data_IF_937018154185
#
_entry.id   IF_937018154185
#
_cell.length_a   1.000
_cell.length_b   1.000
_cell.length_c   1.000
_cell.angle_alpha   90.00
_cell.angle_beta   90.00
_cell.angle_gamma   90.00
#
_symmetry.space_group_name_H-M   'P 1'
#
loop_
_entity.id
_entity.type
_entity.pdbx_description
1 polymer ?
#
# COMPACT_ATOMS: atom_id res chain seq x y z
N UNK A 1 -6.37 -25.68 -18.06
CA UNK A 1 -7.73 -26.52 -17.70
C UNK A 1 -7.88 -27.92 -17.47
N UNK A 2 -7.21 -29.09 -18.69
CA UNK A 2 -7.06 -29.89 -18.74
C UNK A 2 -6.24 -30.79 -18.06
N UNK A 3 -4.96 -30.23 -17.51
CA UNK A 3 -4.04 -30.77 -17.03
C UNK A 3 -4.41 -31.32 -15.04
N UNK A 4 -5.12 -30.14 -14.98
CA UNK A 4 -6.04 -29.59 -13.61
C UNK A 4 -6.16 -30.79 -13.13
N UNK A 5 -7.51 -31.11 -14.39
CA UNK A 5 -8.65 -31.95 -13.78
C UNK A 5 -7.79 -33.62 -13.94
N UNK A 6 -6.88 -33.90 -14.39
CA UNK A 6 -6.22 -34.97 -14.44
C UNK A 6 -5.71 -35.30 -12.80
N UNK A 7 -5.02 -34.21 -12.64
CA UNK A 7 -3.95 -34.67 -11.08
C UNK A 7 -5.56 -34.47 -9.83
N UNK A 8 -6.38 -34.22 -9.91
CA UNK A 8 -7.81 -34.58 -9.25
C UNK A 8 -8.34 -35.55 -9.50
N UNK A 9 -8.32 -36.07 -10.41
CA UNK A 9 -9.22 -37.45 -10.72
C UNK A 9 -7.99 -38.58 -10.49
N UNK A 10 -6.65 -38.35 -9.99
CA UNK A 10 -6.29 -39.52 -9.57
C UNK A 10 -5.87 -39.48 -7.71
N UNK A 11 -6.20 -38.75 -7.35
CA UNK A 11 -6.60 -38.39 -5.79
C UNK A 11 -7.50 -38.70 -5.51
N UNK A 12 -8.83 -39.67 -6.16
CA UNK A 12 -10.02 -39.95 -5.42
C UNK A 12 -9.66 -41.38 -6.17
N UNK A 13 -8.89 -42.07 -6.41
CA UNK A 13 -8.89 -43.30 -6.76
C UNK A 13 -7.55 -44.32 -6.18
N UNK A 14 -7.29 -44.16 -4.39
CA UNK A 14 -6.27 -44.56 -3.66
C UNK A 14 -6.96 -46.17 -3.10
N UNK A 15 -5.94 -46.93 -2.91
CA UNK A 15 -6.79 -48.00 -2.02
C UNK A 15 -6.79 -47.88 -0.81
N UNK A 16 -8.02 -49.17 -0.51
CA UNK A 16 -8.59 -49.04 0.94
C UNK A 16 -7.35 -48.62 1.78
N UNK A 17 -7.12 -48.47 3.11
CA UNK A 17 -6.95 -48.37 4.50
C UNK A 17 -6.15 -50.08 5.08
N UNK A 18 -4.78 -49.55 5.15
CA UNK A 18 -3.92 -50.51 5.75
C UNK A 18 -3.34 -50.16 6.74
N UNK A 19 -2.81 -50.92 8.08
CA UNK A 19 -2.39 -49.88 9.18
C UNK A 19 -1.16 -48.74 8.87
N UNK A 20 -1.35 -48.15 9.69
CA UNK A 20 -0.52 -46.96 9.91
C UNK A 20 1.30 -46.84 9.75
N UNK A 21 2.06 -47.45 9.14
CA UNK A 21 2.94 -47.20 8.85
C UNK A 21 3.82 -46.01 9.08
N UNK A 22 4.73 -45.70 9.69
CA UNK A 22 5.21 -44.16 9.43
C UNK A 22 6.18 -44.55 7.81
N UNK A 23 5.45 -43.87 6.84
CA UNK A 23 5.94 -43.55 5.69
C UNK A 23 6.07 -42.33 5.70
N UNK A 24 7.41 -41.51 6.28
CA UNK A 24 7.83 -39.81 5.61
C UNK A 24 7.34 -39.99 4.16
N UNK A 25 6.51 -39.59 3.77
CA UNK A 25 5.81 -39.54 2.28
C UNK A 25 7.35 -38.31 1.80
N UNK A 26 8.24 -38.86 1.11
CA UNK A 26 9.09 -38.21 0.29
C UNK A 26 8.45 -37.57 -0.42
N UNK A 27 8.20 -36.45 -0.88
CA UNK A 27 7.45 -35.70 -1.84
C UNK A 27 8.61 -35.74 -2.52
N UNK A 28 8.95 -35.93 -4.15
CA UNK A 28 9.69 -35.88 -4.75
C UNK A 28 10.26 -34.37 -4.98
N UNK A 29 11.18 -33.77 -4.55
CA UNK A 29 11.65 -32.64 -4.68
C UNK A 29 11.78 -31.93 -6.11
N UNK A 30 10.76 -31.47 -6.25
CA UNK A 30 10.28 -30.55 -7.71
C UNK A 30 11.79 -30.54 -8.77
N UNK A 31 11.89 -30.59 -9.74
CA UNK A 31 12.95 -30.67 -10.41
C UNK A 31 13.48 -29.19 -10.34
N UNK A 32 14.87 -28.78 -9.95
CA UNK A 32 15.61 -27.61 -9.21
C UNK A 32 16.02 -27.31 -10.92
N UNK A 33 15.56 -25.65 -11.28
CA UNK A 33 16.12 -25.65 -12.46
C UNK A 33 16.73 -24.32 -12.09
N UNK A 34 18.15 -23.99 -13.26
CA UNK A 34 19.28 -23.94 -13.22
C UNK A 34 18.85 -22.26 -13.12
N UNK A 35 19.64 -21.44 -12.52
CA UNK A 35 19.44 -19.97 -12.67
C UNK A 35 19.96 -19.30 -13.82
N UNK A 36 19.10 -18.36 -14.87
CA UNK A 36 19.56 -17.98 -15.83
C UNK A 36 21.03 -16.91 -15.39
N UNK A 37 21.84 -17.42 -16.35
CA UNK A 37 22.88 -16.35 -16.45
C UNK A 37 22.70 -14.77 -16.62
N UNK A 38 21.90 -14.51 -16.64
CA UNK A 38 21.61 -12.94 -16.48
C UNK A 38 21.10 -12.36 -15.25
N UNK A 39 20.43 -13.16 -14.79
CA UNK A 39 20.10 -12.97 -12.92
C UNK A 39 21.23 -13.08 -12.29
N UNK A 40 22.43 -14.19 -12.63
CA UNK A 40 23.36 -14.47 -11.73
C UNK A 40 24.49 -13.32 -12.15
N UNK A 41 24.57 -12.62 -12.74
CA UNK A 41 25.15 -11.35 -13.63
C UNK A 41 24.79 -10.62 -12.69
N UNK A 42 23.63 -10.49 -12.80
CA UNK A 42 22.90 -8.45 -12.40
C UNK A 42 22.29 -9.07 -10.91
N UNK A 43 22.51 -9.70 -10.54
CA UNK A 43 21.66 -10.28 -9.17
C UNK A 43 22.48 -8.83 -8.15
N UNK A 44 22.39 -8.18 -7.05
CA UNK A 44 22.52 -7.45 -6.71
C UNK A 44 23.49 -8.28 -5.00
N UNK A 45 23.15 -9.37 -4.84
CA UNK A 45 24.04 -10.57 -4.02
C UNK A 45 24.22 -11.51 -4.48
N UNK A 46 25.12 -12.16 -4.22
CA UNK A 46 25.35 -13.50 -4.41
C UNK A 46 24.75 -14.47 -3.64
N UNK A 47 24.59 -15.88 -3.92
CA UNK A 47 24.37 -16.91 -3.02
C UNK A 47 25.02 -16.57 -1.76
N UNK A 48 26.31 -16.20 -1.95
CA UNK A 48 26.90 -16.71 -0.39
C UNK A 48 26.61 -15.24 0.83
N UNK A 49 26.33 -14.10 -0.51
CA UNK A 49 26.20 -13.06 0.45
C UNK A 49 24.68 -13.11 1.25
N UNK A 50 24.05 -13.71 -0.09
CA UNK A 50 22.47 -14.01 0.75
C UNK A 50 22.63 -15.25 1.87
N UNK A 51 23.54 -16.46 1.72
CA UNK A 51 23.81 -16.95 3.24
C UNK A 51 23.98 -16.12 4.17
N UNK A 52 25.00 -15.43 4.45
CA UNK A 52 25.76 -14.90 5.05
C UNK A 52 24.60 -13.56 5.55
N UNK A 53 23.58 -13.10 4.94
CA UNK A 53 22.66 -11.81 5.36
C UNK A 53 21.44 -12.90 6.41
N UNK A 54 21.75 -14.23 5.57
CA UNK A 54 20.14 -14.84 6.01
C UNK A 54 20.87 -15.47 7.75
N UNK A 55 21.96 -15.93 7.68
CA UNK A 55 22.51 -16.08 8.76
C UNK A 55 22.46 -15.02 9.95
N UNK A 56 22.83 -13.83 9.74
CA UNK A 56 23.40 -12.72 9.87
C UNK A 56 21.52 -12.12 10.66
N UNK A 57 20.58 -12.13 10.01
CA UNK A 57 19.15 -12.41 10.08
C UNK A 57 18.63 -13.30 11.21
N UNK A 58 19.34 -13.82 11.86
CA UNK A 58 18.84 -15.35 12.63
C UNK A 58 19.41 -15.38 13.82
N UNK A 59 20.46 -15.03 13.58
CA UNK A 59 21.56 -15.11 14.54
C UNK A 59 21.99 -13.59 15.72
N UNK A 60 21.63 -12.57 14.67
CA UNK A 60 21.73 -11.50 14.98
C UNK A 60 20.82 -10.23 14.67
N UNK A 61 19.99 -10.58 14.91
CA UNK A 61 18.55 -10.67 13.83
C UNK A 61 18.42 -8.38 14.99
N UNK A 62 18.69 -8.17 15.61
CA UNK A 62 19.00 -6.81 15.88
C UNK A 62 19.93 -6.05 15.29
N UNK A 63 21.17 -7.03 15.28
CA UNK A 63 22.16 -6.32 14.84
C UNK A 63 21.67 -6.00 12.79
N UNK A 64 21.02 -6.93 12.44
CA UNK A 64 20.69 -7.05 10.83
C UNK A 64 19.99 -6.19 10.58
N UNK A 65 18.55 -5.84 11.78
CA UNK A 65 17.71 -4.79 11.29
C UNK A 65 17.91 -3.39 11.75
N UNK A 66 19.29 -3.23 12.33
CA UNK A 66 19.68 -2.03 12.95
C UNK A 66 20.70 -1.51 11.37
N UNK A 67 20.88 -2.18 10.78
CA UNK A 67 21.69 -2.37 9.35
C UNK A 67 20.89 -2.22 8.41
N UNK A 68 19.77 -2.72 8.14
CA UNK A 68 18.84 -2.74 6.98
C UNK A 68 18.23 -1.42 7.21
N UNK A 69 17.99 -0.77 8.49
CA UNK A 69 17.29 0.07 8.83
C UNK A 69 17.80 1.81 7.79
N UNK A 70 18.89 1.45 7.49
CA UNK A 70 20.04 2.48 7.11
C UNK A 70 19.42 2.41 5.42
N UNK A 71 18.60 1.33 5.22
CA UNK A 71 17.92 1.92 3.63
C UNK A 71 17.00 3.34 3.57
N UNK A 72 16.27 3.64 4.51
CA UNK A 72 15.76 5.13 4.77
C UNK A 72 15.94 5.89 5.40
N UNK A 73 15.89 7.21 5.27
CA UNK A 73 16.05 8.56 5.88
C UNK A 73 15.28 8.45 7.45
N UNK A 74 16.03 8.82 8.34
CA UNK A 74 15.48 8.63 9.60
C UNK A 74 15.39 10.48 9.88
N UNK A 75 14.35 11.18 10.25
CA UNK A 75 14.36 12.52 11.09
C UNK A 75 15.24 12.13 12.23
N UNK A 76 14.89 11.57 12.90
CA UNK A 76 14.96 11.39 14.28
C UNK A 76 16.27 9.79 14.70
N UNK A 77 16.72 9.34 14.40
CA UNK A 77 17.39 7.85 14.49
C UNK A 77 16.91 7.53 15.92
N UNK A 78 16.51 6.19 15.38
CA UNK A 78 16.23 5.12 16.43
C UNK A 78 17.56 4.65 17.59
N UNK A 79 16.94 4.69 18.97
CA UNK A 79 18.30 3.84 19.92
C UNK A 79 17.40 2.56 19.96
N UNK A 80 16.68 2.20 20.15
CA UNK A 80 16.25 0.77 19.82
C UNK A 80 15.20 -0.03 18.48
N UNK A 81 16.07 -0.84 18.51
CA UNK A 81 15.60 -1.68 17.08
C UNK A 81 13.80 -2.33 17.50
N UNK A 82 14.28 -3.17 18.33
CA UNK A 82 12.77 -3.86 18.78
C UNK A 82 12.62 -4.11 20.39
N UNK A 83 11.44 -3.75 20.41
CA UNK A 83 10.53 -4.46 21.77
C UNK A 83 9.21 -5.50 21.05
N UNK A 84 9.77 -7.06 21.70
CA UNK A 84 8.99 -8.00 21.31
C UNK A 84 8.34 -8.81 21.86
N UNK A 85 7.28 -9.05 22.79
CA UNK A 85 6.78 -10.18 23.88
C UNK A 85 5.64 -10.80 23.01
N UNK A 86 5.76 -12.40 23.12
CA UNK A 86 4.82 -13.21 22.78
C UNK A 86 4.10 -13.85 24.33
N UNK A 87 4.14 -13.16 25.03
CA UNK A 87 4.10 -14.15 26.82
C UNK A 87 2.72 -13.43 26.66
N UNK A 88 1.36 -14.03 27.21
CA UNK A 88 0.17 -14.45 27.62
C UNK A 88 -0.63 -12.70 28.04
N UNK A 89 0.31 -12.44 29.24
CA UNK A 89 -0.08 -11.05 29.81
C UNK A 89 0.37 -9.77 29.08
N UNK A 90 1.46 -9.48 28.06
CA UNK A 90 2.44 -9.34 28.00
C UNK A 90 2.47 -8.99 26.20
N UNK A 91 1.38 -9.22 25.74
CA UNK A 91 2.03 -9.18 24.25
C UNK A 91 2.01 -8.26 23.48
N UNK A 92 3.14 -8.13 22.54
CA UNK A 92 3.37 -6.81 21.96
C UNK A 92 4.68 -7.16 20.91
N UNK A 93 4.44 -6.20 19.94
CA UNK A 93 5.60 -5.80 18.82
C UNK A 93 5.48 -4.54 18.68
N UNK A 94 6.77 -4.26 18.92
CA UNK A 94 7.42 -2.72 18.65
C UNK A 94 8.87 -2.85 17.87
N UNK A 95 8.75 -2.11 16.62
CA UNK A 95 10.00 -1.82 15.75
C UNK A 95 10.59 -0.62 15.86
N UNK A 96 12.01 -0.45 16.17
CA UNK A 96 12.08 1.42 15.97
C UNK A 96 11.40 2.28 17.07
N UNK A 97 10.58 1.71 18.04
CA UNK A 97 9.97 2.84 18.64
C UNK A 97 10.01 4.33 19.09
N UNK A 98 11.51 4.75 19.66
CA UNK A 98 12.11 5.82 19.83
C UNK A 98 12.63 6.62 17.95
N UNK A 99 12.14 5.90 17.13
CA UNK A 99 12.83 6.67 15.95
C UNK A 99 11.26 7.46 14.80
N UNK A 100 11.74 8.27 14.48
CA UNK A 100 10.70 9.27 13.73
C UNK A 100 11.36 9.42 12.00
N UNK A 101 9.92 9.45 11.42
CA UNK A 101 10.59 9.38 9.66
C UNK A 101 9.13 9.63 9.29
N UNK A 102 9.27 9.78 7.58
CA UNK A 102 8.09 9.71 7.29
C UNK A 102 8.15 9.10 5.98
N UNK A 103 6.82 8.25 5.67
CA UNK A 103 7.15 7.69 4.48
C UNK A 103 7.27 8.50 3.17
N UNK A 104 6.04 9.58 2.92
CA UNK A 104 6.27 10.29 1.71
C UNK A 104 7.84 11.43 1.76
N UNK A 105 8.24 11.47 2.43
CA UNK A 105 9.40 12.01 2.09
C UNK A 105 10.86 10.59 1.84
N UNK A 106 10.35 9.82 2.55
CA UNK A 106 11.23 8.63 1.59
C UNK A 106 11.27 8.58 0.16
N UNK A 107 9.36 8.35 0.03
CA UNK A 107 9.32 8.22 -1.23
C UNK A 107 9.83 9.10 -2.30
N UNK A 108 9.47 10.07 -2.09
CA UNK A 108 9.75 11.43 -2.76
C UNK A 108 11.02 12.39 -2.57
N UNK A 109 10.46 13.05 -1.30
CA UNK A 109 11.76 14.42 -1.12
C UNK A 109 12.81 14.35 -1.20
N UNK A 110 13.10 12.95 -0.36
CA UNK A 110 14.55 12.76 -0.73
C UNK A 110 15.40 12.37 -2.00
N UNK A 111 14.53 11.98 -2.91
CA UNK A 111 14.91 12.33 -4.63
C UNK A 111 15.05 13.25 -5.34
N UNK A 112 14.37 14.26 -4.51
CA UNK A 112 14.39 15.89 -5.47
C UNK A 112 15.84 16.35 -6.28
N UNK A 113 16.85 16.36 -4.80
CA UNK A 113 17.53 17.00 -5.02
C UNK A 113 18.54 16.08 -6.45
N UNK A 114 18.61 14.86 -6.97
CA UNK A 114 19.51 14.61 -7.90
C UNK A 114 18.17 13.65 -9.09
N UNK A 115 16.81 13.88 -8.89
CA UNK A 115 15.79 13.19 -9.60
C UNK A 115 14.43 13.71 -10.32
N UNK A 116 14.51 14.82 -9.75
CA UNK A 116 13.29 16.00 -9.76
C UNK A 116 12.75 15.58 -11.33
N UNK A 117 13.88 15.77 -11.91
CA UNK A 117 13.23 15.39 -13.36
C UNK A 117 13.21 14.03 -14.37
N UNK A 118 13.78 13.21 -13.44
CA UNK A 118 13.31 11.57 -13.54
C UNK A 118 11.90 11.35 -13.59
N UNK A 119 11.15 10.17 -14.16
CA UNK A 119 10.20 9.50 -14.27
C UNK A 119 9.64 9.28 -12.93
N UNK A 120 8.67 9.50 -12.04
CA UNK A 120 8.43 8.78 -10.31
C UNK A 120 7.30 7.58 -10.79
N UNK A 121 6.35 7.78 -12.08
CA UNK A 121 5.67 7.61 -12.08
C UNK A 121 5.07 7.18 -13.88
N UNK A 122 4.78 6.58 -14.37
CA UNK A 122 4.55 6.54 -15.60
C UNK A 122 3.14 5.40 -15.23
N UNK A 123 1.86 6.01 -16.17
CA UNK A 123 0.54 5.46 -15.88
C UNK A 123 -0.18 5.65 -17.44
N UNK A 124 -0.77 4.77 -17.47
CA UNK A 124 -1.47 4.31 -19.14
C UNK A 124 -2.61 3.90 -18.79
N UNK A 125 -3.88 4.40 -19.14
CA UNK A 125 -4.95 4.19 -19.01
C UNK A 125 -5.76 3.30 -19.41
N UNK A 126 -6.86 2.96 -19.54
CA UNK A 126 -7.59 2.00 -20.37
C UNK A 126 -8.02 2.16 -21.55
N UNK A 127 -7.90 3.34 -22.49
CA UNK A 127 -7.87 3.56 -23.95
C UNK A 127 -6.49 3.92 -24.12
N UNK A 128 -5.92 3.04 -24.85
CA UNK A 128 -4.25 3.17 -25.64
C UNK A 128 -4.21 4.67 -26.53
N UNK A 129 -3.61 5.31 -25.98
CA UNK A 129 -2.80 6.65 -25.95
C UNK A 129 -2.97 7.63 -25.44
N UNK A 130 -4.11 7.13 -23.86
CA UNK A 130 -3.89 7.91 -22.63
C UNK A 130 -2.86 7.12 -21.84
N UNK A 131 -1.94 7.97 -21.83
CA UNK A 131 -0.86 8.01 -20.97
C UNK A 131 -0.08 9.08 -20.48
N UNK A 132 0.22 9.15 -19.15
CA UNK A 132 0.78 10.45 -18.36
C UNK A 132 2.28 9.82 -17.68
N UNK A 133 2.69 10.75 -17.79
CA UNK A 133 4.77 10.51 -17.15
C UNK A 133 4.53 11.43 -16.29
N UNK A 134 4.84 11.39 -14.78
CA UNK A 134 5.23 12.31 -14.39
C UNK A 134 6.24 12.14 -13.18
N UNK A 135 7.11 13.16 -13.37
CA UNK A 135 8.66 13.34 -12.49
C UNK A 135 8.21 13.48 -11.08
N UNK A 136 9.37 13.36 -10.46
CA UNK A 136 9.56 13.42 -8.87
C UNK A 136 8.76 14.92 -8.57
N UNK A 137 9.24 15.60 -9.22
CA UNK A 137 9.08 17.37 -8.99
C UNK A 137 8.17 17.45 -8.94
N UNK A 138 7.50 16.54 -10.18
CA UNK A 138 5.79 16.86 -10.23
C UNK A 138 4.60 15.94 -9.36
N UNK A 139 5.66 14.78 -9.14
CA UNK A 139 4.96 14.45 -8.25
C UNK A 139 5.06 14.95 -6.92
N UNK A 140 5.88 15.22 -6.57
CA UNK A 140 5.73 16.52 -5.07
C UNK A 140 4.86 17.05 -5.12
N UNK A 141 4.95 18.18 -6.40
CA UNK A 141 4.25 19.33 -6.35
C UNK A 141 2.63 18.66 -6.03
N UNK A 142 2.37 17.92 -7.00
CA UNK A 142 1.16 17.55 -6.32
C UNK A 142 0.63 16.86 -5.22
N UNK A 143 1.43 15.73 -4.74
CA UNK A 143 1.30 15.13 -3.33
C UNK A 143 1.02 16.67 -2.55
N UNK A 144 2.19 18.15 -2.73
CA UNK A 144 1.85 19.00 -1.50
C UNK A 144 0.20 20.10 -1.38
N UNK A 145 0.27 20.16 -3.11
CA UNK A 145 -1.54 20.39 -3.24
C UNK A 145 -2.91 19.57 -2.32
N UNK A 146 -2.38 18.43 -2.84
CA UNK A 146 -3.37 16.99 -2.39
C UNK A 146 -3.20 17.29 -1.00
N UNK A 147 -2.27 17.25 -0.06
CA UNK A 147 -1.82 17.21 0.88
C UNK A 147 -2.40 18.35 1.62
N UNK A 148 -2.70 19.85 1.38
CA UNK A 148 -2.88 20.81 1.75
C UNK A 148 -4.22 20.63 1.80
N UNK A 149 -5.03 20.31 0.32
CA UNK A 149 -5.97 20.74 0.28
C UNK A 149 -6.81 19.05 1.33
N UNK A 150 -6.22 18.16 2.12
CA UNK A 150 -6.52 17.71 3.25
C UNK A 150 -6.77 17.96 4.03
N UNK A 151 -5.71 18.80 4.42
CA UNK A 151 -5.64 19.62 5.88
C UNK A 151 -6.74 20.82 6.02
N UNK A 152 -7.18 21.64 4.36
CA UNK A 152 -8.20 22.69 4.51
C UNK A 152 -9.68 22.01 4.50
N UNK A 153 -9.83 20.58 4.38
CA UNK A 153 -10.72 20.06 5.03
C UNK A 153 -11.16 19.70 6.36
N UNK A 154 -10.25 19.35 6.87
CA UNK A 154 -10.33 19.48 8.72
C UNK A 154 -9.13 18.12 8.37
N UNK A 155 -8.61 17.56 8.28
CA UNK A 155 -7.10 16.22 8.15
C UNK A 155 -6.41 16.66 8.76
N UNK A 156 -6.38 16.01 9.88
CA UNK A 156 -4.96 16.05 10.96
C UNK A 156 -4.28 14.67 10.87
N UNK A 157 -3.43 14.84 11.32
CA UNK A 157 -2.25 13.63 12.01
C UNK A 157 -3.12 12.75 12.92
N UNK A 158 -3.09 10.93 12.00
CA UNK A 158 -4.19 10.20 12.54
C UNK A 158 -5.47 10.07 12.75
N UNK A 159 -6.02 11.11 11.81
CA UNK A 159 -7.24 10.66 11.07
C UNK A 159 -7.38 9.42 10.24
N UNK A 160 -8.42 8.81 10.03
CA UNK A 160 -8.40 7.72 9.07
C UNK A 160 -9.50 8.20 7.61
N UNK A 161 -8.60 7.88 6.34
CA UNK A 161 -8.82 8.73 4.94
C UNK A 161 -9.54 7.55 4.40
N UNK A 162 -10.30 6.97 4.00
CA UNK A 162 -10.62 5.90 3.11
C UNK A 162 -10.55 6.74 1.57
N UNK A 163 -10.02 5.61 0.56
CA UNK A 163 -9.88 5.81 -0.42
C UNK A 163 -10.21 4.93 -1.44
N UNK A 164 -11.19 5.08 -2.03
CA UNK A 164 -11.91 4.59 -3.02
C UNK A 164 -11.57 5.23 -4.35
N UNK A 165 -10.86 5.03 -4.82
CA UNK A 165 -10.76 5.37 -6.15
C UNK A 165 -10.46 4.35 -7.47
N UNK A 166 -9.99 4.71 -8.83
CA UNK A 166 -9.66 4.02 -9.83
C UNK A 166 -8.06 3.98 -9.90
N UNK A 167 -7.48 2.97 -10.60
CA UNK A 167 -6.06 2.94 -11.02
C UNK A 167 -5.44 3.86 -11.32
N UNK A 168 -5.55 5.20 -11.16
CA UNK A 168 -5.24 7.01 -11.89
C UNK A 168 -4.05 7.50 -10.86
N UNK A 169 -3.04 8.21 -11.08
CA UNK A 169 -1.66 8.68 -10.78
C UNK A 169 -2.54 9.47 -9.31
N UNK A 170 -3.72 9.93 -9.02
CA UNK A 170 -4.29 10.37 -8.17
C UNK A 170 -4.57 9.79 -7.02
N UNK A 171 -4.51 8.17 -7.05
CA UNK A 171 -4.37 7.51 -6.27
C UNK A 171 -2.94 7.36 -5.27
N UNK A 172 -2.34 7.35 -6.36
CA UNK A 172 -0.57 7.07 -5.17
C UNK A 172 -0.64 8.74 -4.58
N UNK A 173 -1.18 9.43 -5.29
CA UNK A 173 -0.87 10.90 -4.87
C UNK A 173 -1.37 11.31 -3.45
N UNK A 174 -3.04 10.29 -3.67
CA UNK A 174 -3.96 10.54 -2.07
C UNK A 174 -2.81 9.68 -1.59
N UNK A 175 -2.66 8.57 -1.49
CA UNK A 175 -1.50 7.37 -0.10
C UNK A 175 -0.68 8.34 0.21
N UNK A 176 0.33 9.11 -0.91
CA UNK A 176 1.31 9.74 -0.23
C UNK A 176 0.55 11.30 0.64
N UNK A 177 0.07 11.77 0.14
CA UNK A 177 -0.59 12.87 0.89
C UNK A 177 -1.10 12.58 2.26
N UNK A 178 -1.89 11.34 2.23
CA UNK A 178 -2.03 11.19 3.72
C UNK A 178 -0.87 10.68 4.63
N UNK A 179 0.21 10.06 4.05
CA UNK A 179 1.44 10.27 4.83
C UNK A 179 2.07 10.94 5.01
N UNK A 180 2.14 11.94 4.15
CA UNK A 180 2.89 13.13 4.53
C UNK A 180 2.13 14.10 5.70
N UNK A 181 0.84 14.36 5.53
CA UNK A 181 0.31 14.71 7.09
C UNK A 181 0.19 13.94 8.43
N UNK A 182 0.80 12.58 8.00
CA UNK A 182 0.32 11.41 8.82
C UNK A 182 -1.07 10.98 9.41
N UNK A 183 -1.76 11.23 8.47
CA UNK A 183 -3.31 10.66 8.40
C UNK A 183 -2.69 9.11 7.74
N UNK A 184 -4.28 8.25 8.76
CA UNK A 184 -3.39 6.99 8.34
C UNK A 184 -4.77 6.61 7.41
N UNK A 185 -4.01 5.91 5.90
CA UNK A 185 -5.03 5.96 4.68
C UNK A 185 -5.26 4.29 4.90
N UNK A 186 -6.76 4.37 4.33
CA UNK A 186 -7.33 2.94 4.42
C UNK A 186 -7.78 2.63 2.57
N UNK A 187 -7.18 1.81 1.71
CA UNK A 187 -7.31 1.88 0.20
C UNK A 187 -8.42 1.04 0.39
N UNK A 188 -9.60 1.37 -0.14
CA UNK A 188 -10.49 0.10 -0.77
C UNK A 188 -10.94 0.13 -2.64
N UNK A 189 -10.72 -1.40 -2.67
CA UNK A 189 -10.94 -1.63 -3.97
C UNK A 189 -12.30 -0.99 -4.71
N UNK A 190 -11.77 -0.13 -5.95
CA UNK A 190 -13.11 0.79 -6.74
C UNK A 190 -13.99 -0.04 -6.88
N UNK A 191 -14.08 -1.50 -7.35
CA UNK A 191 -15.01 -2.46 -7.81
C UNK A 191 -15.67 -2.74 -6.87
N UNK A 192 -15.75 -2.85 -5.19
CA UNK A 192 -16.45 -3.22 -3.96
C UNK A 192 -17.80 -2.85 -4.37
N UNK A 193 -19.21 -3.36 -3.84
CA UNK A 193 -20.46 -2.70 -3.72
C UNK A 193 -20.12 -1.24 -2.22
N UNK A 194 -21.40 -0.35 -2.60
CA UNK A 194 -21.77 0.27 -1.62
C UNK A 194 -21.43 -0.25 -0.09
N UNK A 195 -22.32 -0.99 0.42
CA UNK A 195 -22.58 -2.37 1.72
C UNK A 195 -20.82 -2.36 2.51
N UNK A 196 -19.95 -3.02 1.45
CA UNK A 196 -18.62 -3.51 0.97
C UNK A 196 -17.81 -2.48 1.73
N UNK A 197 -18.15 -0.88 1.12
CA UNK A 197 -17.38 0.01 1.29
C UNK A 197 -18.04 0.79 3.21
N UNK A 198 -18.81 1.25 3.15
CA UNK A 198 -19.80 1.13 4.58
C UNK A 198 -19.22 0.78 5.61
N UNK A 199 -18.99 -0.98 5.12
CA UNK A 199 -18.77 -1.43 6.48
C UNK A 199 -17.35 -1.33 6.89
N UNK A 200 -16.20 -0.61 5.83
CA UNK A 200 -15.15 -0.65 6.03
C UNK A 200 -15.30 0.89 6.81
N UNK A 201 -15.58 2.00 6.30
CA UNK A 201 -15.82 3.19 7.10
C UNK A 201 -16.30 2.94 8.11
N UNK A 202 -17.11 2.64 8.60
CA UNK A 202 -17.46 2.84 9.55
C UNK A 202 -16.40 1.84 10.90
N UNK A 203 -15.83 0.73 10.52
CA UNK A 203 -14.92 0.19 11.16
C UNK A 203 -13.36 0.43 11.48
N UNK A 204 -13.05 1.52 10.33
CA UNK A 204 -11.96 2.62 10.76
C UNK A 204 -12.55 3.64 10.73
N UNK A 205 -13.79 4.20 11.19
CA UNK A 205 -14.37 5.73 11.90
C UNK A 205 -13.65 6.43 10.77
N UNK A 206 -13.53 6.50 9.45
CA UNK A 206 -12.98 7.18 8.23
C UNK A 206 -14.02 8.70 8.40
N UNK A 207 -13.61 9.39 8.65
CA UNK A 207 -14.09 10.91 8.76
C UNK A 207 -13.61 11.74 6.97
N UNK A 208 -13.10 11.39 5.83
CA UNK A 208 -13.22 11.72 5.30
C UNK A 208 -12.68 10.73 3.96
N UNK A 209 -13.73 10.65 2.54
CA UNK A 209 -13.71 9.63 1.77
C UNK A 209 -13.23 10.42 0.64
N UNK A 210 -11.88 9.73 -0.15
CA UNK A 210 -11.55 10.48 -1.04
C UNK A 210 -11.84 9.10 -2.67
N UNK A 211 -12.70 9.71 -3.45
CA UNK A 211 -12.92 9.42 -4.81
C UNK A 211 -13.16 9.76 -6.02
N UNK A 212 -13.21 9.45 -6.93
CA UNK A 212 -13.47 9.86 -8.42
C UNK A 212 -14.45 10.00 -8.66
N UNK A 213 -15.28 10.68 -9.78
CA UNK A 213 -16.49 11.02 -10.17
C UNK A 213 -17.07 9.69 -10.54
N UNK A 214 -16.32 8.99 -11.88
CA UNK A 214 -16.07 7.76 -12.08
C UNK A 214 -14.76 7.41 -12.74
N UNK A 215 -15.03 5.85 -12.68
CA UNK A 215 -13.79 5.21 -13.01
C UNK A 215 -14.05 4.19 -14.49
N UNK A 216 -12.70 4.33 -15.31
CA UNK A 216 -13.09 3.85 -16.39
C UNK A 216 -12.22 2.22 -16.34
N UNK A 217 -12.80 0.83 -16.52
CA UNK A 217 -12.55 -0.21 -16.55
C UNK A 217 -12.74 -1.03 -17.49
N UNK A 218 -12.12 -1.86 -18.13
CA UNK A 218 -12.26 -2.47 -19.57
C UNK A 218 -13.77 -1.53 -20.88
N UNK A 219 -13.18 -0.38 -20.62
CA UNK A 219 -14.27 0.51 -21.07
C UNK A 219 -15.47 0.60 -20.87
N UNK A 220 -15.62 0.14 -19.67
CA UNK A 220 -16.56 0.43 -18.78
C UNK A 220 -16.77 1.39 -17.75
N UNK A 221 -17.72 2.51 -17.58
CA UNK A 221 -17.62 3.00 -16.18
C UNK A 221 -18.21 2.70 -15.20
N UNK A 222 -17.42 3.10 -13.47
CA UNK A 222 -17.59 2.49 -12.91
C UNK A 222 -18.31 3.79 -12.54
N UNK A 223 -19.35 4.00 -11.56
CA UNK A 223 -19.72 4.93 -10.92
C UNK A 223 -19.35 5.30 -9.12
N UNK A 224 -18.18 5.69 -9.22
CA UNK A 224 -17.75 5.59 -7.84
C UNK A 224 -18.51 6.83 -6.93
N UNK A 225 -18.06 7.76 -7.48
CA UNK A 225 -19.01 9.13 -6.46
C UNK A 225 -20.81 8.25 -6.43
N UNK A 226 -21.33 8.00 -7.15
CA UNK A 226 -22.77 7.35 -6.88
C UNK A 226 -22.42 6.19 -5.56
N UNK A 227 -21.67 5.22 -5.39
CA UNK A 227 -21.04 4.16 -5.06
C UNK A 227 -20.74 4.65 -3.41
N UNK A 228 -19.97 5.74 -3.54
CA UNK A 228 -19.73 6.59 -1.74
C UNK A 228 -20.87 7.04 -1.40
N UNK A 229 -21.91 8.22 -2.12
CA UNK A 229 -22.97 8.24 -1.85
C UNK A 229 -23.63 7.25 -1.67
N UNK A 230 -24.29 6.04 -1.65
CA UNK A 230 -25.04 5.34 -1.61
C UNK A 230 -24.27 5.02 -0.07
N UNK A 231 -23.00 4.31 -0.15
CA UNK A 231 -22.54 4.20 1.17
C UNK A 231 -22.25 4.81 2.33
N UNK A 232 -22.43 6.08 2.40
CA UNK A 232 -22.47 7.22 2.91
C UNK A 232 -24.17 7.17 3.94
N UNK A 233 -25.06 6.95 3.47
CA UNK A 233 -26.72 6.60 3.25
C UNK A 233 -26.40 5.61 4.61
N UNK A 234 -25.86 4.77 4.54
CA UNK A 234 -26.24 3.46 5.53
C UNK A 234 -25.88 3.90 6.74
N UNK A 235 -27.05 2.79 7.77
CA UNK A 235 -26.90 3.11 8.64
C UNK A 235 -25.32 2.89 9.47
N UNK A 236 -25.07 3.15 10.27
CA UNK A 236 -23.66 3.73 11.52
C UNK A 236 -22.44 4.46 10.42
N UNK A 237 -22.71 4.72 9.57
CA UNK A 237 -21.72 6.02 8.86
C UNK A 237 -22.15 7.08 9.09
N UNK A 238 -21.34 7.77 10.97
CA UNK A 238 -22.18 8.14 11.39
C UNK A 238 -20.67 9.44 11.62
N UNK A 239 -19.26 8.76 11.42
CA UNK A 239 -18.19 9.76 11.34
C UNK A 239 -17.76 10.44 9.92
N UNK A 240 -18.30 9.95 8.75
CA UNK A 240 -17.98 10.75 7.34
C UNK A 240 -18.46 12.27 7.56
N UNK A 241 -17.70 13.33 7.37
CA UNK A 241 -17.79 14.59 6.98
C UNK A 241 -17.48 15.14 5.89
N UNK A 242 -16.55 14.41 5.02
CA UNK A 242 -16.11 15.05 3.89
C UNK A 242 -15.66 14.14 2.94
N UNK A 243 -16.33 14.38 1.66
CA UNK A 243 -15.98 13.22 0.46
C UNK A 243 -15.07 14.47 -0.57
N UNK A 244 -14.14 14.28 -1.15
CA UNK A 244 -12.85 15.06 -1.73
C UNK A 244 -13.21 13.86 -2.87
N UNK A 245 -13.35 14.85 -3.84
CA UNK A 245 -13.98 13.89 -5.16
C UNK A 245 -13.13 14.72 -6.63
N UNK A 246 -11.91 13.76 -7.12
CA UNK A 246 -11.28 14.01 -8.30
C UNK A 246 -12.05 14.10 -9.32
N UNK A 247 -11.54 14.66 -10.77
CA UNK A 247 -12.44 14.68 -11.71
C UNK A 247 -11.79 13.82 -12.55
N UNK A 248 -12.72 12.51 -13.06
CA UNK A 248 -11.56 12.04 -13.88
C UNK A 248 -12.18 11.91 -15.48
N UNK A 249 -13.81 11.39 -14.83
CA UNK A 249 -14.30 11.79 -16.50
C UNK A 249 -15.01 12.47 -16.98
N UNK A 250 -15.24 14.10 -16.39
CA UNK A 250 -16.25 14.91 -16.23
C UNK A 250 -17.54 14.73 -16.16
N UNK A 251 -17.65 13.29 -15.74
CA UNK A 251 -19.55 13.10 -16.07
C UNK A 251 -20.37 13.81 -14.56
N UNK A 252 -21.30 14.63 -14.75
CA UNK A 252 -22.28 14.79 -13.84
C UNK A 252 -22.29 13.72 -12.46
N UNK A 253 -22.25 14.39 -11.57
CA UNK A 253 -22.56 13.41 -10.08
C UNK A 253 -23.50 14.24 -9.46
N UNK A 254 -24.16 13.43 -8.44
CA UNK A 254 -24.87 14.26 -7.42
C UNK A 254 -24.07 14.28 -6.62
N UNK A 255 -24.26 16.10 -5.97
CA UNK A 255 -23.46 16.49 -5.21
C UNK A 255 -24.31 16.69 -3.80
N UNK A 256 -23.64 16.81 -2.82
CA UNK A 256 -24.21 17.48 -1.58
C UNK A 256 -23.48 18.72 -0.97
N UNK A 257 -24.03 20.35 -0.53
CA UNK A 257 -23.05 21.06 -0.75
C UNK A 257 -22.55 20.98 1.02
N UNK A 258 -21.51 21.81 1.34
CA UNK A 258 -20.85 21.47 2.71
C UNK A 258 -20.37 19.99 3.33
N UNK A 259 -20.58 18.84 2.22
CA UNK A 259 -19.63 17.57 2.57
C UNK A 259 -19.12 17.27 1.81
N UNK A 260 -18.93 17.20 -0.17
CA UNK A 260 -18.16 17.47 -0.96
C UNK A 260 -17.92 18.22 -1.69
N UNK A 261 -16.66 17.97 -1.88
CA UNK A 261 -15.20 18.86 -2.08
C UNK A 261 -14.59 18.62 -3.66
N UNK A 262 -14.87 19.20 -4.57
CA UNK A 262 -13.74 19.09 -5.93
C UNK A 262 -12.27 19.28 -6.07
N UNK A 263 -11.44 18.64 -6.07
CA UNK A 263 -9.99 18.72 -5.49
C UNK A 263 -9.28 19.32 -6.73
N UNK A 264 -10.01 19.48 -7.90
CA UNK A 264 -9.25 20.63 -8.74
C UNK A 264 -9.84 22.46 -8.54
N UNK A 265 -10.91 22.33 -7.84
CA UNK A 265 -11.14 24.19 -7.25
C UNK A 265 -10.18 24.08 -5.72
N UNK A 266 -10.57 23.33 -4.70
CA UNK A 266 -9.83 23.16 -3.89
C UNK A 266 -8.47 23.33 -3.48
N UNK A 267 -7.90 23.00 -5.14
CA UNK A 267 -6.41 23.15 -5.13
C UNK A 267 -5.84 24.64 -5.37
N UNK A 268 -7.00 25.20 -6.10
CA UNK A 268 -6.51 26.69 -6.21
C UNK A 268 -6.75 27.36 -5.27
N UNK A 269 -6.63 27.60 -3.99
CA UNK A 269 -6.59 28.20 -3.19
C UNK A 269 -5.60 27.56 -2.38
N UNK A 270 -4.84 26.60 -1.76
CA UNK A 270 -3.82 25.80 -1.29
C UNK A 270 -2.30 26.40 -1.66
N UNK A 271 -1.18 26.02 -0.70
CA UNK A 271 0.17 26.57 -1.06
C UNK A 271 0.83 24.79 -1.90
N UNK A 272 1.75 25.74 -2.60
CA UNK A 272 3.07 24.59 -2.78
C UNK A 272 3.91 23.94 -2.19
N UNK A 273 3.49 24.44 -0.88
CA UNK A 273 4.46 23.49 -0.11
C UNK A 273 3.89 23.07 1.30
N UNK A 274 4.23 21.89 1.46
CA UNK A 274 3.46 21.02 2.55
C UNK A 274 4.52 19.96 2.95
N UNK A 275 5.41 20.92 4.26
CA UNK A 275 6.74 20.05 5.54
C UNK A 275 5.49 19.03 5.45
N UNK A 276 6.35 17.87 5.30
CA UNK A 276 6.37 16.35 5.85
C UNK A 276 6.11 16.39 7.06
N UNK A 277 5.21 16.10 7.73
CA UNK A 277 4.97 15.19 9.12
C UNK A 277 5.71 14.55 10.28
N UNK A 278 6.55 14.92 10.99
CA UNK A 278 7.74 13.80 11.77
C UNK A 278 6.25 12.27 12.42
N UNK A 279 6.68 11.19 11.94
CA UNK A 279 6.09 10.72 12.49
C UNK A 279 7.02 9.29 13.46
N UNK A 280 6.49 9.19 14.46
CA UNK A 280 7.26 7.71 15.38
C UNK A 280 7.04 6.41 14.35
N UNK A 281 8.36 5.61 14.37
CA UNK A 281 8.01 4.67 13.52
C UNK A 281 6.75 3.82 14.22
N UNK A 282 6.01 3.60 15.64
CA UNK A 282 4.71 3.22 15.54
C UNK A 282 3.74 3.73 15.51
N UNK A 283 3.82 4.53 14.82
CA UNK A 283 2.41 5.56 14.46
C UNK A 283 1.77 4.82 13.41
N UNK A 284 0.46 4.64 13.40
CA UNK A 284 -0.06 4.15 12.20
C UNK A 284 0.07 4.83 11.02
N UNK A 285 0.26 4.46 10.14
CA UNK A 285 0.45 4.41 8.71
C UNK A 285 -0.92 4.00 7.66
N UNK A 286 -1.22 2.69 7.51
CA UNK A 286 -2.51 2.33 6.87
C UNK A 286 -3.26 0.99 7.43
N UNK A 287 -4.38 1.21 6.73
CA UNK A 287 -5.35 -0.04 6.77
C UNK A 287 -5.50 -0.90 5.83
N UNK A 288 -5.53 -2.04 5.46
CA UNK A 288 -6.10 -3.10 4.44
C UNK A 288 -6.98 -4.04 5.41
N UNK A 289 -7.91 -4.21 4.57
CA UNK A 289 -8.87 -5.09 5.02
C UNK A 289 -8.67 -6.74 4.29
N UNK A 290 -8.41 -7.52 5.07
CA UNK A 290 -8.39 -8.72 4.65
C UNK A 290 -9.91 -9.85 4.59
N UNK A 291 -10.00 -10.57 3.78
CA UNK A 291 -11.34 -11.31 3.76
C UNK A 291 -11.77 -12.13 5.16
N UNK A 292 -11.42 -11.87 5.96
CA UNK A 292 -11.24 -12.60 7.88
C UNK A 292 -11.70 -14.12 7.50
N UNK A 293 -11.56 -15.29 8.69
CA UNK A 293 -11.83 -16.83 8.53
C UNK A 293 -13.30 -16.66 8.90
N UNK A 294 -13.82 -15.54 9.31
CA UNK A 294 -15.21 -15.50 10.05
C UNK A 294 -16.16 -15.09 8.68
N UNK A 295 -16.02 -14.14 7.51
CA UNK A 295 -16.74 -13.67 6.52
C UNK A 295 -16.68 -12.26 7.20
N UNK A 296 -16.68 -11.67 7.99
CA UNK A 296 -16.34 -10.49 8.05
C UNK A 296 -14.80 -9.92 7.84
N UNK A 297 -14.78 -8.96 6.99
CA UNK A 297 -13.54 -8.49 6.56
C UNK A 297 -12.63 -7.51 7.86
N UNK A 298 -11.41 -7.85 7.81
CA UNK A 298 -10.43 -7.43 9.13
C UNK A 298 -9.33 -6.21 8.62
N UNK A 299 -9.51 -5.59 9.53
CA UNK A 299 -8.74 -3.87 9.08
C UNK A 299 -7.41 -4.62 9.80
N UNK A 300 -6.33 -4.81 8.73
CA UNK A 300 -4.67 -5.14 9.23
C UNK A 300 -4.12 -3.57 9.36
N UNK A 301 -3.79 -3.06 10.83
CA UNK A 301 -3.38 -2.14 10.64
C UNK A 301 -1.45 -2.03 10.19
N UNK A 302 -1.03 -1.66 9.66
CA UNK A 302 0.39 -0.97 9.51
C UNK A 302 1.18 0.55 10.16
N UNK A 303 2.16 -0.27 10.92
CA UNK A 303 2.71 1.02 10.99
C UNK A 303 3.46 1.41 10.42
N UNK A 304 4.57 3.17 11.01
CA UNK A 304 5.39 3.56 10.02
C UNK A 304 6.62 2.97 9.70
N UNK A 305 7.22 2.69 10.62
CA UNK A 305 8.89 2.59 10.60
C UNK A 305 9.28 1.26 10.28
N UNK A 306 8.84 0.21 10.61
CA UNK A 306 8.91 -1.25 10.08
C UNK A 306 8.17 -1.25 9.35
N UNK A 307 7.37 -1.16 8.95
CA UNK A 307 6.69 -1.48 7.33
C UNK A 307 7.59 -1.16 6.30
N UNK A 308 7.97 0.33 6.48
CA UNK A 308 8.63 0.93 5.37
C UNK A 308 9.98 0.42 4.94
N UNK A 309 10.72 -0.02 6.09
CA UNK A 309 12.14 -0.73 6.17
C UNK A 309 12.14 -1.80 5.37
N UNK A 310 10.91 -2.64 6.13
CA UNK A 310 10.77 -3.78 5.16
C UNK A 310 10.41 -3.68 4.16
N UNK A 311 9.61 -3.16 3.11
CA UNK A 311 8.97 -2.73 2.10
C UNK A 311 10.27 -2.53 1.12
N UNK A 312 11.35 -1.09 1.79
CA UNK A 312 12.46 -0.80 0.83
C UNK A 312 13.52 -1.90 0.87
N UNK A 313 13.44 -3.20 1.90
CA UNK A 313 14.20 -4.42 1.62
C UNK A 313 14.06 -5.15 0.66
N UNK A 314 12.16 -5.38 0.40
CA UNK A 314 12.27 -6.63 -0.15
C UNK A 314 12.57 -5.58 -1.60
N UNK A 315 12.16 -4.66 -1.85
CA UNK A 315 12.20 -3.80 -3.00
C UNK A 315 13.53 -3.83 -3.94
N UNK A 316 14.46 -3.82 -3.10
CA UNK A 316 16.10 -3.49 -3.44
C UNK A 316 16.00 -5.21 -3.25
N UNK A 317 16.26 -6.08 -2.91
CA UNK A 317 16.88 -7.34 -2.68
C UNK A 317 16.02 -8.64 -3.75
N UNK A 318 14.41 -8.40 -3.04
CA UNK A 318 13.49 -9.85 -3.72
C UNK A 318 13.59 -9.22 -5.60
N UNK A 319 13.46 -7.97 -5.81
CA UNK A 319 12.98 -7.26 -7.17
C UNK A 319 14.00 -6.79 -7.41
N UNK A 320 14.93 -6.76 -7.05
CA UNK A 320 16.35 -7.05 -7.80
C UNK A 320 16.05 -5.06 -8.58
N UNK A 321 15.40 -4.43 -7.91
CA UNK A 321 15.44 -3.04 -8.70
C UNK A 321 17.01 -2.24 -8.65
N UNK A 322 17.44 -1.91 -9.89
CA UNK A 322 18.46 -1.02 -9.89
C UNK A 322 17.80 0.26 -10.80
N UNK A 323 18.46 1.39 -10.27
CA UNK A 323 18.37 2.87 -11.07
C UNK A 323 18.19 2.58 -12.82
N UNK A 324 17.17 3.09 -12.72
CA UNK A 324 16.55 3.83 -14.08
C UNK A 324 15.45 2.03 -14.54
N UNK A 325 15.58 0.97 -13.66
CA UNK A 325 14.76 0.13 -14.01
C UNK A 325 12.69 0.69 -13.78
N UNK A 326 12.09 -0.32 -14.61
CA UNK A 326 10.95 0.22 -14.72
C UNK A 326 9.94 -0.58 -14.00
N UNK A 327 9.55 -0.59 -12.53
CA UNK A 327 9.10 -1.68 -11.50
C UNK A 327 7.42 -1.64 -12.30
N UNK A 328 6.35 -2.58 -12.48
CA UNK A 328 5.24 -2.97 -12.36
C UNK A 328 4.82 -4.47 -11.79
N UNK A 329 3.60 -3.11 -10.97
CA UNK A 329 2.98 -4.07 -10.34
C UNK A 329 1.81 -4.53 -11.29
N UNK A 330 1.08 -5.58 -11.58
CA UNK A 330 -0.48 -5.35 -11.69
C UNK A 330 -1.34 -5.89 -11.13
N UNK A 331 -1.26 -5.69 -9.61
CA UNK A 331 -2.41 -5.78 -8.77
C UNK A 331 -2.97 -4.52 -8.50
N UNK A 332 -4.24 -4.60 -8.06
CA UNK A 332 -4.93 -3.00 -7.38
C UNK A 332 -4.58 -2.48 -6.22
N UNK A 333 -4.33 -1.08 -5.70
CA UNK A 333 -3.71 -0.94 -4.80
C UNK A 333 -4.36 -1.23 -3.30
N UNK A 334 -5.70 -1.62 -3.49
CA UNK A 334 -6.70 -1.51 -2.27
C UNK A 334 -6.01 -3.01 -1.91
N UNK A 335 -4.82 -3.89 -2.45
CA UNK A 335 -4.24 -5.44 -1.96
C UNK A 335 -2.99 -4.29 -1.65
N UNK A 336 -2.39 -5.41 -0.67
CA UNK A 336 -1.13 -5.00 0.08
C UNK A 336 -0.01 -5.37 -1.02
N UNK A 337 -0.16 -6.07 -2.28
CA UNK A 337 0.84 -6.36 -3.29
C UNK A 337 0.75 -5.00 -4.23
N UNK A 338 -0.13 -4.67 -4.49
CA UNK A 338 -0.11 -3.07 -4.73
C UNK A 338 -0.03 -1.99 -4.28
N UNK A 339 -0.28 -1.78 -3.38
CA UNK A 339 -0.49 -0.67 -1.70
C UNK A 339 1.68 -0.70 -2.09
N UNK A 340 2.28 -1.94 -1.69
CA UNK A 340 3.41 -1.91 -1.22
C UNK A 340 4.23 -1.83 -2.13
#
# INVERSE_FOLDING_TARGET
MRAIRKAIQNVRNGPSSGPLGTHRLEIPMSETYAINDYFKKNGLISEEEYFELYKQSVEDNEGFWAEQAGIVDWIKPFTKVKDVSFAKDDLHIRWYEDGELNVCYNCVDRHLADKADQAAIIWEGDDPGTDLTISYGELHKRVCHFANVLKSIGAKKGDRVTIYMPMIPEAAVAMLACARIGAVHSVVFGGFSPDALAGRIIDCESNIVITADEGIRGGRSVPLKKNVDAAAAVDGVTTLDKILVVRNTGNEVQWQDGRDVWLHEAEVSVDDDCPCEPMNAEDPLFILYTSGSTGTPKGVLHTTGGYLVYAALTFRYVFNYQPGDIYWCTADVGWVTGHS
#
